data_IF_796747499349
#
_entry.id   IF_796747499349
#
_cell.length_a   1.000
_cell.length_b   1.000
_cell.length_c   1.000
_cell.angle_alpha   90.00
_cell.angle_beta   90.00
_cell.angle_gamma   90.00
#
_symmetry.space_group_name_H-M   'P 1'
#
loop_
_entity.id
_entity.type
_entity.pdbx_description
1 polymer ?
#
# COMPACT_ATOMS: atom_id res chain seq x y z
N UNK A 1 5.70 -3.99 38.37
CA UNK A 1 5.60 -5.34 38.52
C UNK A 1 5.58 -6.03 36.88
N UNK A 2 6.90 -7.30 36.68
CA UNK A 2 6.65 -7.61 35.28
C UNK A 2 5.64 -9.03 35.55
N UNK A 3 4.53 -9.38 34.07
CA UNK A 3 4.05 -10.26 33.71
C UNK A 3 4.42 -11.66 33.94
N UNK A 4 4.00 -12.45 35.02
CA UNK A 4 4.11 -13.61 34.88
C UNK A 4 3.69 -14.39 33.26
N UNK A 5 4.31 -15.35 33.08
CA UNK A 5 4.09 -15.89 31.56
C UNK A 5 3.20 -16.57 31.49
N UNK A 6 2.04 -16.78 32.29
CA UNK A 6 0.46 -17.08 32.29
C UNK A 6 -0.30 -15.34 32.22
N UNK A 7 0.04 -14.61 33.27
CA UNK A 7 -0.45 -13.18 32.65
C UNK A 7 -0.57 -12.85 31.30
N UNK A 8 0.70 -12.59 30.99
CA UNK A 8 1.29 -12.37 29.31
C UNK A 8 0.64 -13.09 28.39
N UNK A 9 0.69 -14.71 28.74
CA UNK A 9 -0.32 -15.41 27.61
C UNK A 9 -1.37 -15.28 27.62
N UNK A 10 -2.34 -14.64 28.38
CA UNK A 10 -3.90 -14.66 28.83
C UNK A 10 -4.07 -13.07 28.54
N UNK A 11 -3.02 -12.36 28.35
CA UNK A 11 -3.50 -10.90 27.90
C UNK A 11 -2.72 -10.87 26.43
N UNK A 12 -2.02 -11.87 26.14
CA UNK A 12 -1.79 -12.07 24.36
C UNK A 12 -3.74 -12.59 24.03
N UNK A 13 -3.84 -13.75 24.59
CA UNK A 13 -4.92 -14.36 24.04
C UNK A 13 -6.57 -13.00 24.58
N UNK A 14 -6.47 -12.20 25.33
CA UNK A 14 -7.48 -11.18 25.55
C UNK A 14 -7.45 -10.74 24.01
N UNK A 15 -6.43 -9.87 23.74
CA UNK A 15 -6.03 -9.12 22.68
C UNK A 15 -5.97 -9.40 21.69
N UNK A 16 -5.78 -11.02 20.95
CA UNK A 16 -5.88 -11.73 19.81
C UNK A 16 -8.09 -12.07 19.92
N UNK A 17 -8.49 -12.00 20.95
CA UNK A 17 -9.89 -12.22 20.49
C UNK A 17 -10.77 -10.95 20.42
N UNK A 18 -10.35 -9.72 21.31
CA UNK A 18 -10.89 -8.84 21.11
C UNK A 18 -10.62 -8.24 19.60
N UNK A 19 -9.79 -8.65 18.78
CA UNK A 19 -9.18 -8.34 17.36
C UNK A 19 -10.09 -8.99 16.36
N UNK A 20 -10.48 -10.21 16.95
CA UNK A 20 -11.14 -11.58 16.33
C UNK A 20 -12.35 -10.90 16.55
N UNK A 21 -13.02 -10.51 16.99
CA UNK A 21 -14.40 -9.84 17.15
C UNK A 21 -14.51 -8.75 16.67
N UNK A 22 -13.78 -7.86 16.76
CA UNK A 22 -13.78 -6.52 16.28
C UNK A 22 -13.63 -6.80 14.60
N UNK A 23 -13.09 -7.52 14.34
CA UNK A 23 -12.92 -8.02 12.76
C UNK A 23 -14.30 -8.82 11.72
N UNK A 24 -13.92 -9.24 12.96
CA UNK A 24 -15.75 -10.30 12.86
C UNK A 24 -17.06 -9.49 12.46
N UNK A 25 -17.52 -8.43 13.50
CA UNK A 25 -18.81 -7.57 13.71
C UNK A 25 -18.42 -6.68 12.42
N UNK A 26 -17.38 -6.08 11.56
CA UNK A 26 -17.07 -4.81 10.73
C UNK A 26 -16.44 -5.54 9.23
N UNK A 27 -16.19 -7.09 9.12
CA UNK A 27 -15.60 -6.90 8.06
C UNK A 27 -16.35 -8.74 7.62
N UNK A 28 -16.29 -9.80 8.25
CA UNK A 28 -16.75 -10.75 8.07
C UNK A 28 -16.97 -11.67 9.10
N UNK A 29 -18.08 -12.25 9.09
CA UNK A 29 -18.59 -12.93 10.53
C UNK A 29 -17.71 -14.72 10.77
N UNK A 30 -17.01 -14.78 9.75
CA UNK A 30 -16.15 -16.69 9.69
C UNK A 30 -14.87 -15.85 10.06
N UNK A 31 -14.44 -14.44 10.49
CA UNK A 31 -13.17 -14.52 11.11
C UNK A 31 -13.05 -14.90 12.60
N UNK A 32 -12.30 -15.57 13.18
CA UNK A 32 -12.15 -16.31 14.22
C UNK A 32 -10.26 -16.42 14.72
N UNK A 33 -9.96 -16.16 15.98
CA UNK A 33 -8.78 -16.57 16.76
C UNK A 33 -8.26 -18.45 15.91
N UNK A 34 -7.54 -18.37 15.36
CA UNK A 34 -6.81 -19.40 14.69
C UNK A 34 -6.22 -20.53 15.69
N UNK A 35 -6.72 -21.80 15.48
CA UNK A 35 -6.26 -23.03 16.58
C UNK A 35 -4.88 -23.31 15.80
N UNK A 36 -3.77 -23.52 16.85
CA UNK A 36 -2.81 -23.75 16.64
C UNK A 36 -2.71 -25.35 16.45
N UNK A 37 -2.85 -25.66 15.36
CA UNK A 37 -3.14 -26.75 14.53
C UNK A 37 -2.24 -26.98 13.10
N UNK A 38 -1.49 -27.78 13.37
CA UNK A 38 -0.32 -28.37 12.44
C UNK A 38 1.34 -27.89 12.50
N UNK A 39 2.13 -27.84 11.79
CA UNK A 39 3.68 -28.02 11.90
C UNK A 39 4.43 -26.38 11.62
N UNK A 40 3.14 -25.40 10.83
CA UNK A 40 3.65 -24.50 10.17
C UNK A 40 2.59 -23.80 10.95
N UNK A 41 3.26 -22.32 11.75
CA UNK A 41 2.56 -20.93 11.95
C UNK A 41 2.51 -20.66 10.89
N UNK A 42 0.80 -19.67 10.58
CA UNK A 42 0.11 -19.05 9.71
C UNK A 42 -0.63 -17.76 10.64
N UNK A 43 -0.17 -17.13 11.55
CA UNK A 43 -0.37 -16.03 12.37
C UNK A 43 -1.74 -16.69 13.03
N UNK A 44 -2.19 -15.67 14.19
CA UNK A 44 -3.04 -15.80 14.86
C UNK A 44 -4.48 -15.71 14.68
N UNK A 45 -5.32 -15.11 13.29
CA UNK A 45 -6.32 -14.77 13.08
C UNK A 45 -6.87 -16.24 11.55
N UNK A 46 -7.64 -15.95 11.82
CA UNK A 46 -8.17 -17.39 10.66
C UNK A 46 -9.56 -16.52 9.62
N UNK A 47 -10.09 -16.97 9.06
CA UNK A 47 -10.95 -16.59 7.87
C UNK A 47 -11.18 -15.17 6.99
N UNK A 48 -9.89 -14.13 7.22
CA UNK A 48 -10.18 -12.71 6.48
C UNK A 48 -9.62 -13.05 4.80
N UNK A 49 -10.00 -12.72 4.20
CA UNK A 49 -10.22 -12.51 3.11
C UNK A 49 -10.38 -11.21 2.17
N UNK A 50 -9.66 -10.89 0.85
CA UNK A 50 -9.79 -9.88 0.06
C UNK A 50 -9.63 -10.21 -0.87
N UNK A 51 -10.16 -10.06 -1.73
CA UNK A 51 -10.20 -9.62 -3.67
C UNK A 51 -10.10 -11.49 -3.44
N UNK A 52 -10.87 -12.41 -3.17
CA UNK A 52 -10.39 -13.84 -3.08
C UNK A 52 -9.03 -14.40 -2.49
N UNK A 53 -7.78 -13.40 -2.24
CA UNK A 53 -7.17 -14.02 -1.52
C UNK A 53 -6.95 -13.99 0.36
N UNK A 54 -6.42 -15.21 1.00
CA UNK A 54 -5.72 -15.20 2.07
C UNK A 54 -5.42 -13.59 2.66
N UNK A 55 -5.10 -13.03 4.00
CA UNK A 55 -4.83 -12.67 4.59
C UNK A 55 -4.16 -12.85 6.05
N UNK A 56 -3.13 -12.80 6.23
CA UNK A 56 -2.68 -12.97 7.72
C UNK A 56 -2.69 -11.55 8.71
N UNK A 57 -3.12 -11.92 9.80
CA UNK A 57 -2.48 -11.21 10.85
C UNK A 57 -2.22 -11.79 12.11
N UNK A 58 -1.31 -10.74 12.47
CA UNK A 58 -0.41 -11.47 13.58
C UNK A 58 -0.67 -10.25 15.01
N UNK A 59 -1.30 -10.92 16.16
CA UNK A 59 -1.37 -9.74 16.66
C UNK A 59 -0.15 -9.75 18.19
N UNK A 60 0.09 -8.65 18.51
CA UNK A 60 1.03 -8.15 19.57
C UNK A 60 0.85 -7.09 20.83
N UNK A 61 0.67 -8.20 21.93
CA UNK A 61 0.42 -7.31 23.27
C UNK A 61 2.01 -6.94 23.54
N UNK A 62 2.50 -5.84 23.82
CA UNK A 62 4.07 -5.88 23.80
C UNK A 62 3.93 -4.79 24.54
N UNK A 63 2.75 -4.40 25.84
CA UNK A 63 3.03 -2.91 26.43
C UNK A 63 2.72 -1.68 26.09
N UNK A 64 2.59 -1.76 24.98
CA UNK A 64 2.67 -0.12 23.74
C UNK A 64 4.19 -0.11 23.48
N UNK A 65 5.15 -1.02 23.42
CA UNK A 65 6.32 -0.76 22.73
C UNK A 65 6.43 -1.72 21.33
N UNK A 66 6.63 -1.17 20.07
CA UNK A 66 6.40 -2.05 18.80
C UNK A 66 8.22 -2.37 18.17
N UNK A 67 7.97 -3.14 17.60
CA UNK A 67 9.23 -3.90 17.57
C UNK A 67 8.54 -4.55 15.59
N UNK A 68 9.21 -2.96 15.12
CA UNK A 68 8.66 -3.27 13.66
C UNK A 68 8.65 -4.49 12.38
N UNK A 69 10.36 -4.48 12.77
CA UNK A 69 11.40 -5.21 11.25
C UNK A 69 11.14 -6.87 12.18
N UNK A 70 11.08 -6.64 13.19
CA UNK A 70 11.26 -8.25 13.86
C UNK A 70 9.45 -8.71 13.58
N UNK A 71 8.34 -7.89 13.51
CA UNK A 71 7.76 -8.37 13.59
C UNK A 71 6.94 -9.12 11.78
N UNK A 72 7.06 -7.88 11.30
CA UNK A 72 7.05 -8.04 9.97
C UNK A 72 7.51 -8.93 9.22
N UNK A 73 9.00 -9.73 9.87
CA UNK A 73 9.38 -10.52 9.27
C UNK A 73 9.14 -11.94 9.61
N UNK A 74 7.98 -12.04 10.83
CA UNK A 74 7.49 -13.12 11.36
C UNK A 74 6.04 -13.38 10.53
N UNK A 75 5.76 -12.41 10.27
CA UNK A 75 4.53 -12.36 9.60
C UNK A 75 4.48 -12.24 7.91
N UNK A 76 5.39 -11.86 7.21
CA UNK A 76 5.84 -12.51 6.20
C UNK A 76 6.02 -14.20 6.24
N UNK A 77 6.79 -14.36 7.37
CA UNK A 77 7.25 -15.87 6.74
C UNK A 77 5.58 -16.72 7.47
N UNK A 78 4.75 -16.40 7.95
CA UNK A 78 3.52 -16.77 7.92
C UNK A 78 2.40 -16.71 7.28
N UNK A 79 2.62 -15.55 6.68
CA UNK A 79 1.62 -15.35 5.00
C UNK A 79 2.44 -16.20 4.45
N UNK A 80 3.74 -16.22 3.74
CA UNK A 80 4.14 -17.78 3.02
C UNK A 80 3.40 -19.13 3.76
N UNK A 81 3.34 -19.18 4.77
CA UNK A 81 3.03 -20.20 4.93
C UNK A 81 1.50 -20.80 4.78
N UNK A 82 0.87 -19.56 4.65
CA UNK A 82 -0.61 -19.61 4.68
C UNK A 82 -0.99 -19.33 2.93
N UNK A 83 0.01 -19.34 2.17
CA UNK A 83 -0.55 -18.97 0.74
C UNK A 83 -1.06 -17.44 0.75
N UNK A 84 -0.94 -16.68 1.51
CA UNK A 84 -1.41 -15.39 1.87
C UNK A 84 -1.07 -14.25 0.60
N UNK A 85 -2.05 -13.42 0.45
CA UNK A 85 -1.34 -11.99 -0.28
C UNK A 85 -0.68 -11.31 -0.11
N UNK A 86 -1.21 -11.01 1.59
CA UNK A 86 -0.46 -9.98 2.57
C UNK A 86 -0.46 -10.61 3.44
N UNK A 87 0.09 -9.74 4.75
CA UNK A 87 0.00 -10.06 6.09
C UNK A 87 0.48 -8.80 6.83
N UNK A 88 -0.16 -8.69 7.71
CA UNK A 88 -0.46 -7.49 8.90
C UNK A 88 0.00 -7.68 9.87
N UNK A 89 0.24 -6.78 10.97
CA UNK A 89 0.22 -7.18 12.59
C UNK A 89 -0.70 -6.32 13.21
N UNK A 90 -1.09 -6.60 14.50
CA UNK A 90 -2.51 -6.09 15.18
C UNK A 90 -1.51 -5.46 16.64
N UNK A 91 -1.11 -4.63 16.36
CA UNK A 91 0.38 -4.04 17.53
C UNK A 91 -0.90 -3.20 18.77
N UNK A 92 -0.85 -3.81 19.81
CA UNK A 92 -1.72 -3.17 21.08
C UNK A 92 -1.22 -1.55 21.44
N UNK A 93 -1.79 -0.62 21.25
CA UNK A 93 -1.46 0.71 21.50
C UNK A 93 -1.51 0.60 23.31
N UNK A 94 -0.57 1.28 23.73
CA UNK A 94 -1.26 1.99 24.97
C UNK A 94 -1.81 2.63 26.09
N UNK A 95 -2.70 2.30 26.53
CA UNK A 95 -3.46 3.21 27.28
C UNK A 95 -5.05 2.83 26.80
N UNK A 96 -5.50 2.03 25.43
CA UNK A 96 -6.46 1.52 25.00
C UNK A 96 -6.46 0.05 24.99
N UNK A 97 -7.96 -0.30 25.42
CA UNK A 97 -8.18 -1.70 25.19
C UNK A 97 -9.51 -1.74 23.86
N UNK A 98 -9.80 -0.38 23.85
CA UNK A 98 -10.72 -0.60 22.11
C UNK A 98 -10.17 -1.04 21.36
N UNK A 99 -10.55 -1.98 20.46
CA UNK A 99 -10.23 -2.68 19.57
C UNK A 99 -10.01 -1.87 17.94
N UNK A 100 -10.95 -1.10 17.91
CA UNK A 100 -10.90 0.18 16.62
C UNK A 100 -9.98 1.19 17.04
N UNK A 101 -9.30 1.06 18.05
CA UNK A 101 -8.26 2.14 18.38
C UNK A 101 -6.66 1.47 18.26
N UNK A 102 -6.40 0.14 18.03
CA UNK A 102 -4.83 -0.77 18.31
C UNK A 102 -4.16 -0.25 16.61
N UNK A 103 -3.14 -0.48 16.52
CA UNK A 103 -2.17 -0.19 15.71
C UNK A 103 -2.28 -1.05 14.42
N UNK A 104 -2.37 -1.00 13.53
CA UNK A 104 -1.64 -1.78 12.12
C UNK A 104 -0.65 -1.39 11.74
N UNK A 105 0.57 -2.40 11.29
CA UNK A 105 1.77 -2.46 10.74
C UNK A 105 2.01 -3.04 9.65
N UNK A 106 2.17 -2.44 8.25
CA UNK A 106 2.18 -3.64 7.27
C UNK A 106 3.48 -3.01 6.54
N UNK A 107 4.21 -3.91 5.31
CA UNK A 107 4.49 -3.25 4.41
C UNK A 107 3.79 -2.58 3.50
N UNK A 108 4.41 -1.68 2.57
CA UNK A 108 3.99 -0.90 1.34
C UNK A 108 3.73 -2.13 0.31
N UNK A 109 3.99 -2.81 0.30
CA UNK A 109 3.93 -3.96 -0.40
C UNK A 109 2.46 -5.07 -0.34
N UNK A 110 2.44 -5.40 0.75
CA UNK A 110 1.52 -5.71 1.65
C UNK A 110 0.00 -4.80 1.23
N UNK A 111 0.33 -3.40 1.39
CA UNK A 111 -0.77 -2.59 1.20
C UNK A 111 -1.13 -2.68 -0.27
N UNK A 112 -0.31 -2.64 -1.36
CA UNK A 112 -0.66 -3.01 -2.34
C UNK A 112 -1.26 -4.23 -2.72
N UNK A 113 -0.95 -4.96 -1.92
CA UNK A 113 -1.80 -6.28 -2.29
C UNK A 113 -3.23 -6.24 -1.84
N UNK A 114 -3.09 -5.54 -0.93
CA UNK A 114 -4.76 -5.38 -0.61
C UNK A 114 -5.32 -4.56 -1.32
N UNK A 115 -4.80 -3.44 -1.84
CA UNK A 115 -5.60 -2.54 -3.08
C UNK A 115 -6.14 -2.43 -4.28
N UNK A 116 -4.36 -3.75 -4.84
CA UNK A 116 -4.65 -4.84 -6.46
C UNK A 116 -5.23 -5.67 -5.91
N UNK A 117 -5.09 -6.77 -5.15
CA UNK A 117 -5.45 -7.96 -5.34
C UNK A 117 -4.13 -8.69 -5.99
N UNK A 118 -2.80 -7.98 -5.83
CA UNK A 118 -1.80 -8.79 -6.39
C UNK A 118 -0.74 -8.36 -5.51
N UNK A 119 0.16 -9.19 -5.12
CA UNK A 119 1.65 -8.92 -4.51
C UNK A 119 2.47 -8.35 -5.59
N UNK A 120 2.93 -6.92 -5.38
CA UNK A 120 3.98 -6.39 -6.34
C UNK A 120 5.41 -7.38 -6.05
N UNK A 121 6.33 -7.47 -6.77
CA UNK A 121 7.33 -8.69 -6.97
C UNK A 121 7.01 -10.17 -6.80
N UNK A 122 5.87 -10.24 -6.32
CA UNK A 122 5.12 -12.08 -7.00
C UNK A 122 4.89 -11.86 -8.26
N UNK A 123 5.59 -11.97 -9.34
CA UNK A 123 5.19 -11.99 -10.47
C UNK A 123 4.31 -13.53 -10.72
N UNK A 124 3.20 -12.75 -11.49
CA UNK A 124 2.60 -14.23 -12.19
C UNK A 124 3.18 -13.61 -13.41
N UNK A 125 3.63 -15.03 -13.87
CA UNK A 125 4.86 -14.51 -15.05
C UNK A 125 4.32 -14.55 -16.63
N UNK A 126 3.67 -13.29 -16.79
CA UNK A 126 3.37 -12.69 -17.15
C UNK A 126 3.89 -11.52 -17.85
N UNK A 127 4.85 -10.59 -16.41
CA UNK A 127 5.30 -9.04 -16.76
C UNK A 127 6.78 -9.25 -16.71
N UNK A 128 7.18 -10.78 -17.24
CA UNK A 128 8.82 -10.43 -17.72
C UNK A 128 8.93 -9.96 -19.27
N UNK A 129 7.88 -10.20 -20.00
CA UNK A 129 8.01 -9.96 -21.40
C UNK A 129 8.00 -8.31 -21.60
N UNK A 130 7.13 -7.75 -20.95
CA UNK A 130 6.92 -5.94 -21.32
C UNK A 130 7.99 -5.33 -20.88
N UNK A 131 9.06 -5.89 -19.80
CA UNK A 131 10.18 -4.83 -19.36
C UNK A 131 11.49 -5.13 -20.34
N UNK A 132 11.65 -6.41 -20.48
CA UNK A 132 12.57 -6.32 -21.91
C UNK A 132 12.77 -5.76 -23.14
N UNK A 133 11.31 -5.67 -23.63
CA UNK A 133 10.99 -4.82 -24.58
C UNK A 133 11.18 -3.56 -24.62
N UNK A 134 11.10 -2.72 -22.93
CA UNK A 134 11.64 -1.29 -23.27
C UNK A 134 12.84 -0.67 -23.34
N UNK A 135 13.65 -2.21 -22.92
CA UNK A 135 15.39 -1.26 -22.40
C UNK A 135 15.62 -1.31 -23.83
N UNK A 136 15.24 -1.04 -25.18
CA UNK A 136 15.84 -1.22 -26.20
C UNK A 136 15.82 0.66 -27.21
N UNK A 137 15.47 1.16 -26.23
CA UNK A 137 15.08 2.65 -26.58
C UNK A 137 16.22 3.70 -26.07
N UNK A 138 16.90 3.00 -25.28
CA UNK A 138 18.19 4.04 -23.92
C UNK A 138 19.68 4.27 -25.67
N UNK A 139 19.60 5.19 -25.89
CA UNK A 139 19.99 6.25 -27.00
C UNK A 139 21.90 6.38 -25.72
N UNK A 140 22.65 5.89 -25.75
CA UNK A 140 23.79 6.39 -24.49
C UNK A 140 24.57 8.04 -24.92
N UNK A 141 24.24 8.88 -24.36
CA UNK A 141 24.85 10.22 -24.71
C UNK A 141 26.63 9.85 -23.56
N UNK A 142 27.11 9.24 -24.53
CA UNK A 142 28.62 10.02 -24.30
C UNK A 142 29.10 9.21 -25.52
N UNK A 143 30.68 9.90 -26.42
CA UNK A 143 31.59 11.30 -25.75
C UNK A 143 32.17 11.55 -27.26
N UNK A 144 32.27 12.93 -27.57
CA UNK A 144 33.84 13.28 -28.42
C UNK A 144 33.47 14.49 -28.15
N UNK A 145 34.84 14.84 -27.16
CA UNK A 145 35.55 15.80 -27.33
C UNK A 145 36.77 15.83 -27.94
N UNK A 146 36.95 17.46 -29.22
CA UNK A 146 37.78 18.23 -29.27
C UNK A 146 38.50 19.35 -28.85
N UNK A 147 39.09 19.85 -28.20
CA UNK A 147 39.30 21.02 -27.92
C UNK A 147 39.78 22.04 -28.86
N UNK A 148 39.74 23.59 -29.31
CA UNK A 148 40.39 24.68 -28.50
C UNK A 148 40.14 25.98 -28.76
N UNK A 149 39.08 26.75 -27.96
CA UNK A 149 39.99 28.28 -27.27
C UNK A 149 40.75 28.48 -28.62
N UNK A 150 40.07 29.82 -28.74
CA UNK A 150 40.76 31.23 -28.98
C UNK A 150 39.47 32.69 -29.41
N UNK A 151 39.70 33.17 -27.84
CA UNK A 151 39.75 34.44 -28.11
C UNK A 151 38.36 35.62 -28.33
N UNK A 152 37.58 35.72 -27.21
CA UNK A 152 37.35 37.09 -26.69
C UNK A 152 37.61 38.06 -27.95
N UNK A 153 36.88 39.36 -28.50
CA UNK A 153 36.25 40.76 -28.80
C UNK A 153 36.07 41.43 -29.19
N UNK A 154 35.17 42.45 -29.53
CA UNK A 154 35.18 43.67 -30.07
C UNK A 154 33.42 43.27 -30.71
N UNK A 155 32.34 43.64 -30.23
CA UNK A 155 31.51 44.34 -30.48
C UNK A 155 32.10 45.82 -31.35
N UNK A 156 31.50 46.02 -32.46
CA UNK A 156 31.67 47.24 -33.49
C UNK A 156 30.66 47.67 -34.69
N UNK A 157 29.61 48.36 -34.31
CA UNK A 157 28.36 48.24 -35.23
C UNK A 157 28.76 48.39 -36.68
N UNK A 158 27.63 48.39 -37.38
CA UNK A 158 26.83 49.41 -38.00
C UNK A 158 25.83 48.63 -39.12
N UNK A 159 24.49 49.02 -39.14
CA UNK A 159 23.56 49.18 -40.26
C UNK A 159 22.60 48.57 -40.86
N UNK A 160 21.32 49.02 -41.10
CA UNK A 160 21.05 48.37 -41.86
C UNK A 160 19.30 47.24 -42.19
N UNK A 161 18.13 48.11 -41.45
CA UNK A 161 17.38 48.20 -41.65
C UNK A 161 15.91 47.56 -42.48
N UNK A 162 14.78 47.37 -42.09
CA UNK A 162 13.59 46.88 -42.35
C UNK A 162 12.73 45.60 -42.45
N UNK A 163 11.81 45.17 -42.25
CA UNK A 163 10.77 44.65 -42.58
C UNK A 163 11.06 43.05 -42.52
N UNK A 164 9.99 42.48 -42.07
CA UNK A 164 9.37 41.07 -42.05
C UNK A 164 8.46 40.20 -41.09
N UNK A 165 7.80 40.25 -40.76
CA UNK A 165 6.52 39.87 -39.67
C UNK A 165 7.15 38.45 -40.00
N UNK A 166 6.77 37.48 -39.16
CA UNK A 166 6.01 36.18 -39.14
C UNK A 166 5.47 35.56 -37.76
N UNK A 167 4.25 35.25 -37.73
CA UNK A 167 4.07 34.76 -36.00
C UNK A 167 4.25 33.13 -36.35
N UNK A 168 4.21 32.07 -35.51
CA UNK A 168 3.62 31.78 -34.47
C UNK A 168 4.49 30.06 -34.76
N UNK A 169 4.06 28.76 -33.75
CA UNK A 169 3.25 29.21 -32.58
C UNK A 169 4.23 28.42 -31.41
N UNK A 170 4.02 28.23 -30.24
CA UNK A 170 4.51 27.63 -28.98
C UNK A 170 3.16 26.55 -28.48
N UNK A 171 3.60 25.56 -28.74
CA UNK A 171 3.38 24.19 -28.55
C UNK A 171 2.78 24.31 -26.51
N UNK A 172 1.59 24.47 -26.50
CA UNK A 172 1.16 24.35 -25.37
C UNK A 172 0.92 22.68 -24.87
N UNK A 173 1.43 22.14 -24.00
CA UNK A 173 1.31 20.68 -23.56
C UNK A 173 -0.23 20.71 -22.73
N UNK A 174 -1.11 20.24 -23.36
CA UNK A 174 -2.48 19.88 -22.86
C UNK A 174 -2.42 18.40 -22.44
N UNK A 175 -2.66 18.81 -20.51
CA UNK A 175 -2.82 17.80 -19.61
C UNK A 175 -4.31 17.25 -19.37
N UNK A 176 -4.40 15.89 -20.48
CA UNK A 176 -5.97 15.70 -20.64
C UNK A 176 -6.56 15.12 -18.96
N UNK A 177 -7.03 15.99 -18.52
CA UNK A 177 -7.87 15.53 -17.10
C UNK A 177 -9.09 14.75 -17.49
N UNK A 178 -8.65 13.28 -16.74
CA UNK A 178 -9.62 12.18 -16.94
C UNK A 178 -10.91 12.61 -16.08
N UNK A 179 -12.21 13.02 -16.50
CA UNK A 179 -13.35 13.38 -15.48
C UNK A 179 -13.64 12.00 -14.33
N UNK A 180 -13.72 11.71 -13.38
CA UNK A 180 -14.16 11.02 -12.59
C UNK A 180 -15.65 10.65 -12.80
N UNK A 181 -16.05 9.39 -12.67
CA UNK A 181 -17.97 9.29 -12.91
C UNK A 181 -18.54 9.92 -11.49
N UNK A 182 -19.63 10.52 -11.69
CA UNK A 182 -19.98 11.04 -10.69
C UNK A 182 -20.87 10.45 -9.86
N UNK A 183 -20.54 10.11 -8.36
CA UNK A 183 -21.73 9.15 -7.70
C UNK A 183 -22.98 9.57 -7.69
N UNK A 184 -23.99 8.20 -7.81
CA UNK A 184 -25.48 8.49 -8.17
C UNK A 184 -25.99 8.69 -6.38
N UNK A 185 -26.42 9.56 -6.34
CA UNK A 185 -27.20 9.92 -5.10
C UNK A 185 -28.08 8.48 -5.09
N UNK A 186 -28.57 8.97 -3.22
CA UNK A 186 -29.61 8.17 -2.54
C UNK A 186 -31.29 8.28 -2.95
N UNK A 187 -31.77 7.23 -2.76
CA UNK A 187 -32.75 6.92 -2.62
C UNK A 187 -33.33 6.43 -1.50
N UNK A 188 -34.22 7.53 -0.67
CA UNK A 188 -34.85 7.30 0.73
C UNK A 188 -36.46 7.48 0.16
N UNK A 189 -37.31 6.65 0.38
CA UNK A 189 -38.49 7.02 0.16
C UNK A 189 -39.64 7.04 1.49
N UNK A 190 -39.94 8.21 1.51
CA UNK A 190 -40.83 9.04 2.80
C UNK A 190 -42.33 8.57 3.25
N UNK A 191 -41.59 9.15 4.37
CA UNK A 191 -42.94 8.88 5.95
C UNK A 191 -44.57 8.74 4.89
N UNK A 192 -45.07 7.48 5.24
CA UNK A 192 -46.80 7.52 5.44
C UNK A 192 -47.02 7.85 6.94
N UNK A 193 -47.72 9.05 6.66
CA UNK A 193 -48.65 9.99 7.77
C UNK A 193 -50.03 9.49 7.29
N UNK A 194 -50.82 8.90 7.90
CA UNK A 194 -52.36 9.07 7.81
C UNK A 194 -53.31 7.48 8.15
N UNK A 195 -53.78 7.31 9.46
CA UNK A 195 -54.52 6.72 9.48
C UNK A 195 -55.24 5.95 10.62
N UNK A 196 -55.79 6.62 11.50
CA UNK A 196 -56.72 6.22 12.45
C UNK A 196 -56.21 5.11 13.71
#
# INVERSE_FOLDING_TARGET
MTRSRASAKAAGTRHETSVAAYLADHVDDRIERRRQTGAKDRGDLSGIRHMGGRIVAECKDYGGRVQVGPWLDETDVERGNDDAMAGFVVAKRRGTTDPGKQIVLMTLADLVALLTGTRPGERSGERLEELEANDSEVVPLALTREVDLDVIAHASGVGGSDQGAELAPRAAVEVERRRLPKAHAAIVPEEARNGS
#
